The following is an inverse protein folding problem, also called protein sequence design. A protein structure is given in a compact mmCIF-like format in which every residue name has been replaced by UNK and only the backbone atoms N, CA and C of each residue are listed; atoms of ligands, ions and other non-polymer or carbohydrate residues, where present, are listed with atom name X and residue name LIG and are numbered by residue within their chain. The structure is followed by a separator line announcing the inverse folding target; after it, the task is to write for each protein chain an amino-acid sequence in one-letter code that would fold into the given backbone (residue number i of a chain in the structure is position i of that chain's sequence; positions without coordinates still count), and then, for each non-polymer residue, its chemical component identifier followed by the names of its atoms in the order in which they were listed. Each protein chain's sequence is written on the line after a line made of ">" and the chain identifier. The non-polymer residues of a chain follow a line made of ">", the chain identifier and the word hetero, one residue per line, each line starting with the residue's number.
data_IF_248175807828
#
_entry.id   IF_248175807828
#
_cell.length_a   1.000
_cell.length_b   1.000
_cell.length_c   1.000
_cell.angle_alpha   90.00
_cell.angle_beta   90.00
_cell.angle_gamma   90.00
#
_symmetry.space_group_name_H-M   'P 1'
#
loop_
_entity.id
_entity.type
_entity.pdbx_description
1 polymer ?
#
# COMPACT_ATOMS: atom_id res chain seq x y z
N UNK A 1 19.10 4.59 19.48
CA UNK A 1 18.87 5.30 18.38
C UNK A 1 17.76 5.99 18.35
N UNK A 2 17.48 7.22 17.23
CA UNK A 2 16.50 7.76 17.66
C UNK A 2 15.14 6.92 17.10
N UNK A 3 14.15 7.22 17.68
CA UNK A 3 12.78 6.81 16.80
C UNK A 3 12.40 7.16 15.48
N UNK A 4 12.85 8.12 14.93
CA UNK A 4 13.05 8.30 13.57
C UNK A 4 13.47 7.51 12.81
N UNK A 5 14.66 7.30 13.44
CA UNK A 5 15.73 6.30 12.72
C UNK A 5 15.25 4.37 12.46
N UNK A 6 14.77 4.33 13.66
CA UNK A 6 14.01 3.29 13.76
C UNK A 6 12.64 2.98 12.69
N UNK A 7 12.08 3.82 12.47
CA UNK A 7 11.09 4.32 11.65
C UNK A 7 11.50 3.84 9.96
N UNK A 8 12.58 5.01 9.75
CA UNK A 8 13.15 4.97 8.48
C UNK A 8 13.79 3.39 7.81
N UNK A 9 14.76 2.61 9.19
CA UNK A 9 15.05 1.55 8.87
C UNK A 9 13.66 0.78 8.64
N UNK A 10 12.56 0.81 9.65
CA UNK A 10 11.48 -0.40 9.10
C UNK A 10 11.27 -0.39 7.72
N UNK A 11 10.88 1.27 6.94
CA UNK A 11 10.36 1.39 5.97
C UNK A 11 11.26 1.19 4.71
N UNK A 12 12.64 1.26 4.83
CA UNK A 12 13.83 0.45 3.94
C UNK A 12 13.92 -0.97 4.28
N UNK A 13 13.15 -1.53 5.10
CA UNK A 13 13.56 -3.15 5.00
C UNK A 13 11.76 -3.98 5.68
N UNK A 14 12.29 -5.28 4.86
CA UNK A 14 11.18 -6.37 4.96
C UNK A 14 10.54 -6.85 3.95
N UNK A 15 9.61 -7.09 3.79
CA UNK A 15 8.85 -8.38 2.97
C UNK A 15 8.23 -7.29 2.10
N UNK A 16 7.60 -6.12 2.63
CA UNK A 16 6.76 -5.07 2.19
C UNK A 16 7.54 -4.34 1.15
N UNK A 17 9.05 -3.94 1.17
CA UNK A 17 9.99 -2.92 0.59
C UNK A 17 10.16 -3.32 -0.48
N UNK A 18 9.68 -4.27 -1.32
CA UNK A 18 9.67 -4.45 -2.43
C UNK A 18 9.59 -3.40 -3.64
N UNK A 19 11.09 -3.22 -4.55
CA UNK A 19 11.04 -2.24 -5.61
C UNK A 19 10.21 -2.91 -7.03
N UNK A 20 9.23 -1.97 -7.58
CA UNK A 20 7.99 -2.15 -8.22
C UNK A 20 8.81 -1.95 -9.74
N UNK A 21 8.11 -2.48 -10.81
CA UNK A 21 8.84 -2.22 -12.35
C UNK A 21 8.56 -0.81 -12.43
N UNK A 22 9.41 -0.34 -13.35
CA UNK A 22 8.76 1.24 -13.57
C UNK A 22 7.61 1.51 -14.71
N UNK A 23 7.00 0.38 -15.12
CA UNK A 23 5.78 0.13 -15.56
C UNK A 23 4.69 0.73 -15.14
N UNK A 24 5.04 0.58 -13.70
CA UNK A 24 3.86 0.39 -12.42
C UNK A 24 3.97 1.85 -12.14
N UNK A 25 2.50 2.59 -12.69
CA UNK A 25 2.09 3.92 -12.76
C UNK A 25 1.34 4.24 -11.21
N UNK A 26 0.31 3.26 -11.16
CA UNK A 26 -0.82 3.85 -9.85
C UNK A 26 -1.09 2.16 -9.16
N UNK A 27 -1.15 2.35 -7.81
CA UNK A 27 -1.82 1.07 -6.65
C UNK A 27 -2.39 1.74 -6.34
N UNK A 28 -4.05 1.59 -6.36
CA UNK A 28 -5.14 1.67 -5.49
C UNK A 28 -5.68 0.29 -4.93
N UNK A 29 -6.11 0.93 -3.63
CA UNK A 29 -6.48 -0.12 -2.18
C UNK A 29 -8.12 0.36 -2.22
N UNK A 30 -8.98 -0.41 -2.57
CA UNK A 30 -10.50 0.08 -1.93
C UNK A 30 -10.92 -1.39 -1.22
N UNK A 31 -11.79 -0.97 -0.33
CA UNK A 31 -12.03 -1.76 0.95
C UNK A 31 -13.19 -1.11 1.58
N UNK A 32 -13.97 -1.82 2.43
CA UNK A 32 -14.99 -1.49 3.67
C UNK A 32 -14.19 -1.41 4.79
N UNK A 33 -14.85 -0.26 5.60
CA UNK A 33 -14.09 0.02 6.97
C UNK A 33 -15.03 -0.82 8.15
N UNK A 34 -16.41 -1.36 7.41
CA UNK A 34 -17.47 -2.17 8.10
C UNK A 34 -16.78 -3.77 7.77
N UNK A 35 -16.87 -4.23 7.03
CA UNK A 35 -16.39 -5.40 6.63
C UNK A 35 -15.29 -6.36 6.70
N UNK A 36 -15.48 -7.47 6.61
CA UNK A 36 -14.08 -8.43 7.26
C UNK A 36 -13.00 -7.99 6.64
N UNK A 37 -12.51 -7.04 6.53
CA UNK A 37 -11.64 -6.35 5.45
C UNK A 37 -9.85 -6.40 6.24
N UNK A 38 -9.61 -7.99 7.31
CA UNK A 38 -8.68 -7.63 8.23
C UNK A 38 -7.45 -7.38 7.48
N UNK A 39 -7.10 -8.12 6.47
CA UNK A 39 -6.25 -8.31 5.85
C UNK A 39 -5.92 -6.37 5.14
N UNK A 40 -6.65 -6.37 4.26
CA UNK A 40 -6.51 -5.02 3.93
C UNK A 40 -6.30 -4.14 4.76
N UNK A 41 -6.72 -4.03 5.74
CA UNK A 41 -6.43 -3.13 6.36
C UNK A 41 -4.88 -3.12 7.45
N UNK A 42 -4.45 -4.47 7.62
CA UNK A 42 -3.56 -4.83 8.04
C UNK A 42 -2.05 -4.20 6.31
N UNK A 43 -2.58 -4.61 5.42
CA UNK A 43 -1.36 -4.56 3.83
C UNK A 43 -1.43 -2.62 3.87
N UNK A 44 -2.26 -2.36 4.27
CA UNK A 44 -2.30 -0.46 4.34
C UNK A 44 -1.33 -0.44 5.69
N UNK A 45 -1.20 -0.41 6.50
CA UNK A 45 -0.37 -0.67 7.80
C UNK A 45 0.78 -0.75 7.74
N UNK A 46 0.45 -1.86 7.32
CA UNK A 46 2.06 -2.65 7.42
C UNK A 46 2.97 -2.34 6.04
N UNK A 47 2.39 -2.84 5.24
CA UNK A 47 3.20 -3.15 3.69
C UNK A 47 3.06 -2.19 2.82
N UNK A 48 1.62 -1.53 2.74
CA UNK A 48 1.96 -0.15 1.56
C UNK A 48 2.72 0.69 1.92
N UNK A 49 3.28 1.10 3.40
CA UNK A 49 4.40 2.12 3.54
C UNK A 49 5.48 2.35 3.36
N UNK A 50 5.55 0.99 3.21
CA UNK A 50 7.14 0.31 2.73
C UNK A 50 7.39 0.05 1.17
N UNK A 51 6.36 -0.35 0.60
CA UNK A 51 6.22 0.19 -0.75
C UNK A 51 6.51 1.35 -1.29
N UNK A 52 5.40 2.23 -0.74
CA UNK A 52 5.39 3.81 -0.63
C UNK A 52 7.12 4.81 -0.77
N UNK A 53 7.42 4.05 0.65
CA UNK A 53 8.94 4.64 0.86
C UNK A 53 9.44 4.50 -0.16
N UNK A 54 9.68 2.75 -0.92
CA UNK A 54 10.51 2.72 -1.79
C UNK A 54 10.32 2.58 -3.28
N UNK A 55 9.44 3.57 -3.76
CA UNK A 55 8.52 3.38 -4.97
C UNK A 55 7.91 5.15 -5.04
N UNK A 56 8.77 5.82 -4.59
CA UNK A 56 8.33 7.35 -4.91
C UNK A 56 7.48 7.60 -5.95
N UNK A 57 7.93 7.31 -6.98
CA UNK A 57 7.32 7.45 -8.22
C UNK A 57 5.62 6.91 -9.01
N UNK A 58 5.61 6.25 -7.73
CA UNK A 58 3.96 5.51 -8.10
C UNK A 58 3.31 6.11 -7.14
N UNK A 59 1.88 6.67 -8.07
CA UNK A 59 0.54 7.00 -7.30
C UNK A 59 0.42 6.16 -6.44
N UNK A 60 -0.41 6.64 -4.91
CA UNK A 60 -1.09 5.61 -4.35
C UNK A 60 -2.18 6.32 -4.02
N UNK A 61 -3.38 5.38 -4.01
CA UNK A 61 -4.63 5.88 -3.90
C UNK A 61 -5.24 4.75 -2.57
N UNK A 62 -6.38 4.84 -1.72
CA UNK A 62 -6.66 4.42 -0.69
C UNK A 62 -8.40 4.78 -0.41
N UNK A 63 -8.89 3.80 -1.16
CA UNK A 63 -10.83 4.02 -1.07
C UNK A 63 -11.36 3.56 0.28
N UNK A 64 -11.87 4.30 0.98
CA UNK A 64 -12.01 3.26 2.38
C UNK A 64 -14.11 3.97 1.99
N UNK A 65 -14.20 2.49 1.71
CA UNK A 65 -16.03 2.54 1.53
C UNK A 65 -16.76 2.29 2.91
N UNK A 66 -17.79 3.28 2.89
CA UNK A 66 -18.57 2.86 4.03
C UNK A 66 -19.49 1.69 4.22
N UNK A 67 -20.04 1.49 2.94
CA UNK A 67 -20.94 0.14 2.73
C UNK A 67 -20.46 -1.08 2.90
N UNK A 68 -21.28 -1.75 3.98
CA UNK A 68 -20.54 -3.33 3.87
C UNK A 68 -20.39 -4.20 3.22
N UNK A 69 -19.99 -5.37 3.07
CA UNK A 69 -19.82 -6.25 1.79
C UNK A 69 -19.32 -6.38 0.83
N UNK A 70 -18.37 -4.81 0.46
CA UNK A 70 -17.20 -4.69 -0.56
C UNK A 70 -16.47 -5.60 0.03
N UNK A 71 -16.08 -6.56 -1.06
CA UNK A 71 -14.49 -7.17 -1.02
C UNK A 71 -13.06 -6.21 -1.31
N UNK A 72 -12.16 -6.79 -0.53
CA UNK A 72 -11.21 -5.99 -0.91
C UNK A 72 -10.65 -6.10 -2.36
N UNK A 73 -10.53 -4.96 -2.91
CA UNK A 73 -9.99 -5.24 -4.24
C UNK A 73 -8.21 -4.32 -4.25
N UNK A 74 -7.38 -4.91 -4.85
CA UNK A 74 -5.99 -4.13 -5.33
C UNK A 74 -5.76 -4.11 -6.71
N UNK A 75 -6.01 -2.67 -7.18
CA UNK A 75 -5.82 -2.64 -8.26
C UNK A 75 -4.29 -1.97 -9.24
N UNK A 76 -3.05 -2.46 -9.91
CA UNK A 76 -2.20 -2.12 -10.00
C UNK A 76 -2.36 -1.87 -11.63
N UNK A 77 -2.13 -0.03 -11.98
CA UNK A 77 -2.16 0.46 -13.31
C UNK A 77 -0.92 0.31 -14.00
N UNK A 78 -0.57 0.14 -15.03
CA UNK A 78 0.40 0.05 -15.85
C UNK A 78 0.69 1.16 -16.58
N UNK A 79 1.84 2.11 -17.15
CA UNK A 79 2.28 2.81 -18.36
C UNK A 79 2.36 1.96 -19.48
N UNK A 80 1.03 2.50 -20.45
CA UNK A 80 1.61 1.88 -21.92
C UNK A 80 2.67 2.73 -22.09
N UNK A 81 3.32 1.65 -22.59
CA UNK A 81 5.08 1.48 -23.12
C UNK A 81 4.63 2.00 -24.33
#
# INVERSE_FOLDING_TARGET
>A
MSRINAVAHDLRNGIGAARLSPDVRKITLTFSRKSDNAGARYFLRENMPRIQYNNPAIQFEVNKLKEPGVSPELTIEFGKV
#
